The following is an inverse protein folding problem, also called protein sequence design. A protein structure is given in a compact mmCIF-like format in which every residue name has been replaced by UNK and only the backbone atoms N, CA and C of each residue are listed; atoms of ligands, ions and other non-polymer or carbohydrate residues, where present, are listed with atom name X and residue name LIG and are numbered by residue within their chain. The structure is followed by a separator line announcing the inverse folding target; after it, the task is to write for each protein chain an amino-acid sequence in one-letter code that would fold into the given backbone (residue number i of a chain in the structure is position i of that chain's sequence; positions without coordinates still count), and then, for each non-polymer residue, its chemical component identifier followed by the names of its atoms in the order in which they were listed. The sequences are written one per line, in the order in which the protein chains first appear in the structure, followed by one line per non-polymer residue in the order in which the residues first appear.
data_IF_918728016286
#
_entry.id   IF_918728016286
#
_cell.length_a   1.000
_cell.length_b   1.000
_cell.length_c   1.000
_cell.angle_alpha   90.00
_cell.angle_beta   90.00
_cell.angle_gamma   90.00
#
_symmetry.space_group_name_H-M   'P 1'
#
loop_
_entity.id
_entity.type
_entity.pdbx_description
1 polymer ?
#
# COMPACT_ATOMS: atom_id res chain seq x y z
N UNK A 1 42.11 42.30 -16.74
CA UNK A 1 40.83 42.38 -15.55
C UNK A 1 40.06 40.92 -14.93
N UNK A 2 39.79 40.22 -14.41
CA UNK A 2 39.51 38.77 -13.80
C UNK A 2 38.31 38.91 -14.13
N UNK A 3 37.47 38.21 -14.28
CA UNK A 3 35.86 37.88 -13.70
C UNK A 3 35.15 36.23 -14.01
N UNK A 4 35.97 35.66 -12.72
CA UNK A 4 35.49 34.08 -12.89
C UNK A 4 33.94 34.23 -12.59
N UNK A 5 32.99 33.10 -13.62
CA UNK A 5 32.32 32.97 -13.51
C UNK A 5 31.91 31.25 -13.06
N UNK A 6 31.65 31.26 -11.80
CA UNK A 6 31.73 29.80 -10.89
C UNK A 6 30.25 29.31 -11.54
N UNK A 7 30.59 27.84 -11.31
CA UNK A 7 29.80 27.02 -11.76
C UNK A 7 28.53 26.58 -10.91
N UNK A 8 27.16 26.63 -11.12
CA UNK A 8 25.69 26.20 -10.42
C UNK A 8 26.03 24.81 -9.62
N UNK A 9 27.06 24.63 -8.45
CA UNK A 9 26.64 23.10 -8.44
C UNK A 9 25.78 22.89 -6.60
N UNK A 10 25.14 24.50 -6.61
CA UNK A 10 23.77 24.41 -5.25
C UNK A 10 23.21 23.82 -5.47
N UNK A 11 22.12 24.56 -6.55
CA UNK A 11 20.89 23.98 -7.02
C UNK A 11 20.15 23.14 -6.69
N UNK A 12 20.43 22.01 -6.81
CA UNK A 12 19.91 20.93 -7.12
C UNK A 12 19.43 20.02 -5.32
N UNK A 13 20.03 20.89 -4.31
CA UNK A 13 19.82 20.57 -3.02
C UNK A 13 18.53 21.22 -2.58
N UNK A 14 18.52 22.45 -2.94
CA UNK A 14 17.79 23.69 -2.26
C UNK A 14 16.33 23.27 -2.56
N UNK A 15 15.83 22.71 -4.31
CA UNK A 15 14.70 22.43 -5.08
C UNK A 15 14.76 21.37 -4.10
N UNK A 16 15.18 20.12 -3.95
CA UNK A 16 14.97 18.67 -2.83
C UNK A 16 14.31 19.28 -1.31
N UNK A 17 14.94 20.31 -0.94
CA UNK A 17 14.27 20.55 0.56
C UNK A 17 12.78 21.44 0.05
N UNK A 18 12.70 22.06 -0.56
CA UNK A 18 11.33 22.74 -0.53
C UNK A 18 10.57 21.87 -1.60
N UNK A 19 10.87 20.91 -2.12
CA UNK A 19 9.86 19.97 -2.85
C UNK A 19 9.40 18.68 -1.47
N UNK A 20 10.02 18.50 -0.79
CA UNK A 20 10.52 17.85 0.48
C UNK A 20 9.30 18.89 1.55
N UNK A 21 9.22 19.47 2.01
CA UNK A 21 8.15 20.52 2.57
C UNK A 21 7.01 20.78 1.98
N UNK A 22 6.74 20.92 0.55
CA UNK A 22 5.50 20.94 -0.16
C UNK A 22 5.06 19.77 -0.08
N UNK A 23 5.29 18.77 -0.07
CA UNK A 23 4.72 17.38 0.10
C UNK A 23 4.43 16.85 1.35
N UNK A 24 5.26 17.38 2.43
CA UNK A 24 5.19 17.12 3.73
C UNK A 24 3.94 17.37 4.24
N UNK A 25 4.14 19.19 3.43
CA UNK A 25 2.60 19.76 4.12
C UNK A 25 1.05 19.29 3.19
N UNK A 26 1.04 18.93 2.04
CA UNK A 26 0.22 18.41 1.21
C UNK A 26 -0.34 17.30 2.05
N UNK A 27 0.72 16.23 2.82
CA UNK A 27 0.42 14.93 3.53
C UNK A 27 -0.43 15.47 4.89
N UNK A 28 0.12 16.73 5.42
CA UNK A 28 -0.93 16.67 6.45
C UNK A 28 -2.43 17.39 6.52
N UNK A 29 -2.26 18.15 5.31
CA UNK A 29 -3.80 18.55 4.48
C UNK A 29 -4.66 17.11 4.77
N UNK A 30 -4.18 16.08 3.69
CA UNK A 30 -4.73 14.68 4.28
C UNK A 30 -4.91 14.41 5.30
N UNK A 31 -4.65 14.19 6.36
CA UNK A 31 -4.11 13.74 7.42
C UNK A 31 -5.62 13.99 8.78
N UNK A 32 -6.27 15.08 8.37
CA UNK A 32 -7.19 15.50 8.88
C UNK A 32 -8.04 16.31 8.27
N UNK A 33 -8.26 15.96 7.08
CA UNK A 33 -9.65 15.95 5.94
C UNK A 33 -10.76 15.58 6.13
N UNK A 34 -11.87 16.00 6.44
CA UNK A 34 -13.21 15.34 5.91
C UNK A 34 -13.36 15.84 4.44
N UNK A 35 -13.99 14.97 3.48
CA UNK A 35 -14.48 15.22 2.75
C UNK A 35 -15.85 14.68 2.21
N UNK A 36 -16.55 15.58 1.00
CA UNK A 36 -18.06 14.76 0.59
C UNK A 36 -17.75 13.61 0.22
N UNK A 37 -19.10 13.13 -0.25
CA UNK A 37 -18.98 11.54 -1.20
C UNK A 37 -18.54 11.86 -2.60
N UNK A 38 -19.30 13.14 -3.40
CA UNK A 38 -19.09 13.94 -4.62
C UNK A 38 -16.97 13.88 -4.43
N UNK A 39 -16.46 14.66 -3.82
CA UNK A 39 -15.30 14.70 -3.37
C UNK A 39 -14.39 13.43 -3.66
N UNK A 40 -14.49 12.50 -2.79
CA UNK A 40 -13.87 11.21 -2.83
C UNK A 40 -14.46 10.65 -4.24
N UNK A 41 -15.28 10.43 -4.80
CA UNK A 41 -15.66 10.07 -6.42
C UNK A 41 -14.43 10.75 -7.07
N UNK A 42 -14.10 11.92 -7.37
CA UNK A 42 -13.62 13.04 -7.68
C UNK A 42 -12.05 12.36 -7.98
N UNK A 43 -11.44 12.03 -6.37
CA UNK A 43 -10.34 11.44 -6.39
C UNK A 43 -10.46 10.04 -6.06
N UNK A 44 -11.32 9.16 -7.34
CA UNK A 44 -10.91 7.89 -7.50
C UNK A 44 -10.97 7.20 -6.07
N UNK A 45 -11.46 7.95 -5.19
CA UNK A 45 -11.78 7.05 -3.44
C UNK A 45 -12.61 5.99 -3.78
N UNK A 46 -12.25 4.57 -3.34
CA UNK A 46 -12.86 3.26 -2.95
C UNK A 46 -14.19 3.39 -2.13
N UNK A 47 -15.39 3.39 -2.75
CA UNK A 47 -16.34 3.20 -2.07
C UNK A 47 -17.02 1.68 -1.49
N UNK A 48 -16.09 0.96 -1.92
CA UNK A 48 -15.92 -0.84 -2.10
C UNK A 48 -15.81 -1.02 -0.62
N UNK A 49 -15.37 -2.23 -0.46
CA UNK A 49 -14.86 -2.90 0.78
C UNK A 49 -13.62 -3.19 1.21
N UNK A 50 -12.87 -2.58 2.13
CA UNK A 50 -11.68 -2.34 2.24
C UNK A 50 -10.75 -3.26 1.85
N UNK A 51 -11.32 -4.44 2.78
CA UNK A 51 -11.03 -5.90 2.94
C UNK A 51 -10.55 -6.35 1.77
N UNK A 52 -11.12 -6.21 0.56
CA UNK A 52 -11.25 -7.08 -0.48
C UNK A 52 -9.75 -6.38 -1.45
N UNK A 53 -10.04 -4.34 -1.28
CA UNK A 53 -8.82 -4.16 -1.80
C UNK A 53 -7.76 -4.37 -1.72
N UNK A 54 -7.46 -4.35 0.27
CA UNK A 54 -6.17 -4.90 0.76
C UNK A 54 -5.39 -6.11 0.61
N UNK A 55 -6.77 -7.13 0.46
CA UNK A 55 -6.51 -8.47 0.50
C UNK A 55 -5.93 -9.11 -1.38
N UNK A 56 -6.81 -8.11 -2.25
CA UNK A 56 -5.72 -8.06 -3.88
C UNK A 56 -4.27 -7.49 -4.02
N UNK A 57 -4.10 -6.67 -2.64
CA UNK A 57 -2.61 -6.21 -2.97
C UNK A 57 -1.72 -7.12 -2.24
N UNK A 58 -2.53 -7.62 -1.10
CA UNK A 58 -1.38 -8.40 -0.43
C UNK A 58 -1.25 -9.90 -0.75
N UNK A 59 -2.40 -10.42 -1.47
CA UNK A 59 -2.23 -11.95 -3.24
C UNK A 59 -1.38 -11.41 -3.49
N UNK A 60 -1.28 -10.17 -4.55
CA UNK A 60 -0.50 -10.43 -5.80
C UNK A 60 1.43 -9.69 -4.87
N UNK A 61 1.18 -9.32 -3.74
CA UNK A 61 2.41 -9.11 -3.05
C UNK A 61 2.79 -10.49 -2.41
N UNK A 62 2.04 -11.09 -1.79
CA UNK A 62 2.66 -12.92 -1.48
C UNK A 62 2.77 -13.36 -2.78
N UNK A 63 2.62 -13.30 -3.67
CA UNK A 63 2.43 -13.90 -4.96
C UNK A 63 3.96 -13.66 -5.96
N UNK A 64 4.55 -12.56 -5.08
CA UNK A 64 5.92 -11.36 -5.73
C UNK A 64 5.77 -11.05 -7.46
N UNK A 65 4.53 -10.76 -7.54
CA UNK A 65 3.66 -10.41 -8.92
C UNK A 65 4.96 -9.43 -9.29
N UNK A 66 5.33 -8.65 -10.43
CA UNK A 66 6.48 -8.76 -11.13
C UNK A 66 6.04 -6.82 -10.80
N UNK A 67 4.99 -6.24 -10.43
CA UNK A 67 4.48 -4.90 -10.31
C UNK A 67 5.11 -4.77 -9.02
N UNK A 68 5.13 -5.90 -7.90
CA UNK A 68 5.09 -5.55 -6.41
C UNK A 68 7.02 -6.17 -6.06
N UNK A 69 7.69 -6.38 -6.70
CA UNK A 69 9.08 -7.18 -7.01
C UNK A 69 10.12 -5.90 -6.05
N UNK A 70 9.71 -4.26 -6.14
CA UNK A 70 10.53 -3.88 -5.67
C UNK A 70 9.77 -3.76 -4.33
N UNK A 71 8.86 -4.18 -3.37
CA UNK A 71 8.33 -4.53 -1.96
C UNK A 71 9.38 -5.63 -1.34
N UNK A 72 9.58 -5.32 -0.12
CA UNK A 72 10.39 -6.41 0.80
C UNK A 72 9.34 -6.84 1.56
N UNK A 73 8.49 -5.50 2.25
CA UNK A 73 7.61 -5.76 3.52
C UNK A 73 6.61 -5.35 3.72
N UNK A 74 5.77 -5.24 4.51
CA UNK A 74 4.62 -5.11 4.64
C UNK A 74 4.23 -3.86 4.76
N UNK A 75 5.11 -3.47 5.46
CA UNK A 75 5.55 -1.69 5.64
C UNK A 75 5.47 -1.44 4.29
N UNK A 76 6.27 -1.81 2.99
CA UNK A 76 6.55 -0.93 1.74
C UNK A 76 4.92 -0.97 1.14
N UNK A 77 4.29 -2.39 1.32
CA UNK A 77 2.89 -2.77 0.60
C UNK A 77 2.33 -1.65 1.21
N UNK A 78 1.98 -1.06 2.35
CA UNK A 78 1.12 -0.56 3.12
C UNK A 78 1.47 1.14 2.73
N UNK A 79 2.56 1.05 2.95
CA UNK A 79 2.97 2.64 2.20
C UNK A 79 2.84 2.98 0.80
N UNK A 80 2.56 1.85 -0.37
CA UNK A 80 2.26 2.18 -1.40
C UNK A 80 0.97 2.48 -1.75
N UNK A 81 0.02 1.56 -0.83
CA UNK A 81 -1.27 1.56 -0.45
C UNK A 81 -1.66 3.39 -0.30
N UNK A 82 -0.93 3.54 1.01
CA UNK A 82 -1.27 4.52 1.38
C UNK A 82 -1.17 5.77 0.13
N UNK A 83 -0.44 6.21 -0.17
CA UNK A 83 -0.06 6.61 -1.30
C UNK A 83 -0.72 6.96 -2.54
N UNK A 84 -1.33 5.79 -3.05
CA UNK A 84 -2.43 5.93 -3.89
C UNK A 84 -3.98 6.54 -3.36
N UNK A 85 -3.81 6.79 -2.25
CA UNK A 85 -4.70 7.41 -1.41
C UNK A 85 -6.30 7.42 -1.97
N UNK A 86 -5.85 6.41 -2.48
CA UNK A 86 -7.57 5.86 -2.70
C UNK A 86 -8.96 5.04 -1.61
N UNK A 87 -8.27 4.96 -0.14
CA UNK A 87 -8.70 4.04 0.87
C UNK A 87 -9.04 5.46 1.85
N UNK A 88 -10.49 5.47 1.85
CA UNK A 88 -11.16 6.22 2.80
C UNK A 88 -11.78 5.34 3.76
N UNK A 89 -12.47 6.05 5.06
CA UNK A 89 -13.20 5.30 5.69
C UNK A 89 -14.23 6.41 6.22
N UNK A 90 -15.53 5.94 6.74
CA UNK A 90 -16.60 7.09 7.00
C UNK A 90 -16.44 7.88 8.00
N UNK A 91 -16.57 9.00 8.23
CA UNK A 91 -16.29 10.15 9.37
C UNK A 91 -17.41 11.01 9.29
N UNK A 92 -17.79 11.39 10.56
CA UNK A 92 -18.88 12.57 10.63
C UNK A 92 -19.11 13.04 9.90
N UNK A 93 -20.28 12.28 9.10
CA UNK A 93 -21.40 12.23 7.73
C UNK A 93 -20.23 12.95 6.50
N UNK A 94 -18.85 12.26 6.31
CA UNK A 94 -18.17 12.33 5.08
C UNK A 94 -17.30 11.67 5.28
N UNK A 95 -16.20 11.82 4.64
CA UNK A 95 -15.10 10.27 4.63
C UNK A 95 -13.87 11.05 4.86
N UNK A 96 -13.30 10.45 5.63
CA UNK A 96 -11.63 10.55 5.50
C UNK A 96 -10.55 9.82 5.43
N UNK A 97 -9.38 9.93 5.11
CA UNK A 97 -8.67 9.29 4.26
C UNK A 97 -7.99 8.19 5.52
N UNK A 98 -7.79 6.55 5.08
CA UNK A 98 -7.05 5.77 5.92
C UNK A 98 -5.28 6.20 6.28
N UNK A 99 -5.10 6.01 7.52
CA UNK A 99 -4.02 6.74 8.01
C UNK A 99 -3.27 5.04 7.52
N UNK A 100 -1.93 5.40 7.18
CA UNK A 100 -1.28 4.27 7.25
C UNK A 100 -0.35 3.32 8.64
N UNK A 101 -0.44 3.94 9.41
CA UNK A 101 -0.70 2.85 10.43
C UNK A 101 -1.96 1.62 10.62
N UNK A 102 -3.27 2.31 10.34
CA UNK A 102 -4.20 1.57 9.90
C UNK A 102 -4.49 0.53 9.01
N UNK A 103 -3.90 0.73 7.92
CA UNK A 103 -3.36 0.23 6.37
C UNK A 103 -2.41 -1.43 6.92
N UNK A 104 -1.18 -0.80 7.66
CA UNK A 104 -0.19 -1.80 8.12
C UNK A 104 -0.95 -2.79 9.16
N UNK A 105 -1.38 -1.97 9.97
CA UNK A 105 -2.61 -3.51 11.08
C UNK A 105 -3.31 -4.11 9.89
N UNK A 106 -4.43 -3.53 9.32
CA UNK A 106 -5.28 -4.66 8.67
C UNK A 106 -4.61 -5.84 7.60
N UNK A 107 -3.27 -4.79 6.75
CA UNK A 107 -2.83 -5.74 6.49
C UNK A 107 -1.55 -7.30 6.89
N UNK A 108 -1.50 -6.49 8.26
CA UNK A 108 -0.90 -7.27 9.27
C UNK A 108 -2.36 -8.12 9.76
N UNK A 109 -3.13 -8.01 9.81
CA UNK A 109 -4.37 -8.97 10.13
C UNK A 109 -4.77 -10.42 8.91
N UNK A 110 -4.62 -9.47 7.96
CA UNK A 110 -5.00 -10.59 6.97
C UNK A 110 -3.83 -11.16 6.57
N UNK A 111 -2.82 -10.68 6.41
CA UNK A 111 -1.56 -11.76 6.41
C UNK A 111 -1.20 -13.02 6.88
N UNK A 112 -2.04 -12.82 8.59
CA UNK A 112 -1.99 -13.78 9.44
C UNK A 112 -3.00 -15.33 9.07
N UNK A 113 -4.29 -14.84 8.69
CA UNK A 113 -5.52 -15.39 8.14
C UNK A 113 -4.80 -16.29 6.91
N UNK A 114 -4.72 -15.35 6.32
CA UNK A 114 -3.63 -16.12 4.47
C UNK A 114 -2.72 -16.97 4.76
N UNK A 115 -1.96 -16.68 5.57
CA UNK A 115 -1.05 -18.00 6.02
C UNK A 115 -1.76 -18.73 6.46
N UNK A 116 -2.80 -18.76 7.29
CA UNK A 116 -3.07 -19.80 7.86
C UNK A 116 -4.06 -21.09 6.89
N UNK A 117 -4.92 -20.06 5.63
CA UNK A 117 -5.46 -20.86 4.68
C UNK A 117 -4.39 -21.35 3.89
N UNK A 118 -3.47 -21.17 3.59
CA UNK A 118 -2.08 -21.76 2.92
C UNK A 118 -1.26 -22.71 3.54
N UNK A 119 -1.72 -22.99 5.05
CA UNK A 119 -1.28 -24.00 5.59
C UNK A 119 -2.16 -25.15 5.54
N UNK A 120 -3.55 -24.65 6.04
CA UNK A 120 -4.32 -26.09 5.66
C UNK A 120 -4.18 -26.69 4.53
N UNK A 121 -4.57 -25.64 3.27
CA UNK A 121 -4.43 -26.25 2.08
C UNK A 121 -3.49 -27.34 1.77
N UNK A 122 -2.39 -26.81 2.03
CA UNK A 122 -1.02 -27.51 1.85
C UNK A 122 -0.73 -29.11 2.47
N UNK A 123 -1.33 -28.71 3.87
CA UNK A 123 -1.97 -30.28 4.72
C UNK A 123 -3.02 -30.98 4.10
N UNK A 124 -3.67 -30.45 3.48
CA UNK A 124 -5.33 -31.31 3.16
C UNK A 124 -4.17 -31.73 1.49
N UNK A 125 -3.32 -31.34 0.95
CA UNK A 125 -2.87 -31.65 -1.09
C UNK A 125 -1.65 -32.88 -0.11
N UNK A 126 -1.01 -32.92 1.04
CA UNK A 126 -0.23 -33.64 1.36
C UNK A 126 -1.14 -34.84 1.89
N UNK A 127 -2.10 -34.82 3.01
CA UNK A 127 -2.74 -35.77 3.30
C UNK A 127 -3.44 -36.52 1.87
N UNK A 128 -4.17 -35.96 1.26
CA UNK A 128 -4.91 -36.30 -0.36
C UNK A 128 -3.70 -37.37 -1.24
N UNK A 129 -2.41 -36.71 -1.44
CA UNK A 129 -1.39 -37.27 -2.06
C UNK A 129 -0.66 -38.97 -1.17
N UNK A 130 -0.99 -38.74 0.05
CA UNK A 130 -0.93 -40.19 0.85
C UNK A 130 -1.91 -41.06 0.63
N UNK A 131 -3.28 -40.15 0.58
CA UNK A 131 -4.48 -41.04 0.38
C UNK A 131 -4.65 -42.39 -0.97
N UNK A 132 -3.88 -41.44 -2.20
CA UNK A 132 -3.66 -42.04 -3.35
C UNK A 132 -2.51 -42.55 -4.43
N UNK A 133 -1.24 -43.07 -3.51
CA UNK A 133 -0.82 -43.01 -3.90
C UNK A 133 -0.39 -43.48 -5.53
N UNK A 134 0.28 -42.51 -6.82
CA UNK A 134 0.14 -42.95 -7.89
C UNK A 134 0.71 -44.10 -7.91
N UNK A 135 0.21 -44.82 -8.70
CA UNK A 135 0.48 -46.18 -8.91
C UNK A 135 1.32 -46.39 -10.20
N UNK A 136 2.82 -46.63 -9.79
CA UNK A 136 4.30 -46.39 -11.01
C UNK A 136 3.45 -47.37 -11.65
N UNK A 137 3.00 -47.06 -12.79
CA UNK A 137 2.85 -47.87 -14.70
C UNK A 137 4.75 -48.28 -15.00
#
# INVERSE_FOLDING_TARGET
MVSKKSSPKGTKKQTKMIEKMAKKRVQKQYKNEIISREELENRGGLVGSKIEYLNLHLKKFLEKHLYYHHLKTLSDLALYIYHEKKLYYSKHNGFKLMEYSSILTELSTLSKSEQKLLKEQKEESKMNTKKYPKRKR
#
